data_IF_168346120151
#
_entry.id   IF_168346120151
#
_cell.length_a   1.000
_cell.length_b   1.000
_cell.length_c   1.000
_cell.angle_alpha   90.00
_cell.angle_beta   90.00
_cell.angle_gamma   90.00
#
_symmetry.space_group_name_H-M   'P 1'
#
loop_
_entity.id
_entity.type
_entity.pdbx_description
1 polymer ?
#
# COMPACT_ATOMS: atom_id res chain seq x y z
N UNK A 1 69.95 34.80 -6.16
CA UNK A 1 69.01 34.82 -7.64
C UNK A 1 67.90 36.48 -6.69
N UNK A 2 68.26 37.49 -6.84
CA UNK A 2 67.41 38.19 -6.00
C UNK A 2 66.53 38.92 -7.39
N UNK A 3 65.53 39.09 -6.97
CA UNK A 3 64.36 40.27 -7.34
C UNK A 3 62.90 40.24 -6.88
N UNK A 4 62.18 41.01 -6.21
CA UNK A 4 61.30 41.89 -5.62
C UNK A 4 59.89 41.41 -6.03
N UNK A 5 59.22 41.59 -4.70
CA UNK A 5 58.35 42.91 -4.62
C UNK A 5 57.18 43.59 -5.76
N UNK A 6 56.18 42.88 -5.75
CA UNK A 6 55.48 43.69 -6.14
C UNK A 6 53.94 44.00 -4.72
N UNK A 7 53.25 45.01 -4.50
CA UNK A 7 52.81 45.05 -3.61
C UNK A 7 51.78 46.34 -4.26
N UNK A 8 50.08 46.07 -3.98
CA UNK A 8 48.90 47.09 -4.15
C UNK A 8 47.72 46.48 -4.04
N UNK A 9 47.44 46.66 -3.09
CA UNK A 9 46.21 47.81 -2.16
C UNK A 9 45.54 48.40 -2.99
N UNK A 10 44.32 48.54 -3.45
CA UNK A 10 43.38 49.54 -3.41
C UNK A 10 41.82 49.32 -2.41
N UNK A 11 42.26 49.79 -1.42
CA UNK A 11 40.68 50.08 -0.96
C UNK A 11 39.89 51.12 -1.09
N UNK A 12 38.29 51.20 -0.86
CA UNK A 12 37.75 52.13 -0.96
C UNK A 12 35.93 51.56 -1.38
N UNK A 13 35.12 51.40 -0.25
CA UNK A 13 34.33 52.58 0.42
C UNK A 13 33.39 53.18 -0.74
N UNK A 14 31.88 53.17 -0.97
CA UNK A 14 30.95 53.98 0.25
C UNK A 14 29.70 53.27 -0.33
N UNK A 15 28.60 52.69 0.60
CA UNK A 15 27.56 53.09 1.15
C UNK A 15 26.83 53.94 0.00
N UNK A 16 25.21 53.76 -0.07
CA UNK A 16 24.42 54.74 -0.47
C UNK A 16 22.95 54.03 -0.20
N UNK A 17 21.99 53.62 1.01
CA UNK A 17 21.58 54.80 1.28
C UNK A 17 20.03 54.11 0.35
N UNK A 18 18.85 53.69 1.52
CA UNK A 18 17.22 54.18 1.38
C UNK A 18 16.76 53.68 0.30
N UNK A 19 15.73 52.33 0.57
CA UNK A 19 14.31 52.96 0.00
C UNK A 19 13.47 51.92 1.20
N UNK A 20 12.52 52.59 1.99
CA UNK A 20 11.98 51.68 2.61
C UNK A 20 10.24 51.86 1.58
N UNK A 21 9.82 50.46 1.80
CA UNK A 21 8.61 50.43 1.16
C UNK A 21 7.40 49.20 1.76
N UNK A 22 6.78 49.82 2.85
CA UNK A 22 6.06 48.86 3.68
C UNK A 22 4.87 48.07 2.49
N UNK A 23 3.88 47.29 3.30
CA UNK A 23 3.51 45.64 2.49
C UNK A 23 2.11 46.29 2.00
N UNK A 24 1.98 45.85 0.71
CA UNK A 24 0.94 45.26 0.02
C UNK A 24 -0.29 44.48 0.68
N UNK A 25 -1.22 45.11 1.02
CA UNK A 25 -2.36 44.51 1.66
C UNK A 25 -3.15 43.60 1.37
N UNK A 26 -3.36 42.51 2.17
CA UNK A 26 -4.33 41.68 2.34
C UNK A 26 -5.66 41.40 1.17
N UNK A 27 -6.14 40.77 0.61
CA UNK A 27 -7.45 40.46 -0.02
C UNK A 27 -8.07 39.57 0.89
N UNK A 28 -8.58 39.30 1.59
CA UNK A 28 -9.35 38.14 2.38
C UNK A 28 -10.77 37.87 1.57
N UNK A 29 -10.00 36.92 0.40
CA UNK A 29 -11.98 36.47 0.08
C UNK A 29 -12.84 35.49 0.98
N UNK A 30 -13.70 36.63 1.47
CA UNK A 30 -14.92 35.73 2.48
C UNK A 30 -15.43 34.45 1.90
N UNK A 31 -14.56 33.21 1.80
CA UNK A 31 -15.88 32.29 1.21
C UNK A 31 -16.61 32.24 2.57
N UNK A 32 -18.14 32.38 2.21
CA UNK A 32 -19.28 32.18 3.01
C UNK A 32 -19.57 30.80 3.19
N UNK A 33 -19.22 30.08 4.06
CA UNK A 33 -19.85 28.86 4.41
C UNK A 33 -21.49 29.02 4.63
N UNK A 34 -22.62 28.42 4.36
CA UNK A 34 -23.78 28.36 4.73
C UNK A 34 -24.65 26.98 4.27
N UNK A 35 -24.40 26.12 5.42
CA UNK A 35 -24.93 25.09 6.33
C UNK A 35 -26.02 25.04 5.24
N UNK A 36 -26.37 23.83 4.61
CA UNK A 36 -27.87 23.43 4.30
C UNK A 36 -27.94 21.94 5.51
N UNK A 37 -28.62 22.11 6.12
CA UNK A 37 -29.37 21.41 7.36
C UNK A 37 -29.62 20.31 7.07
N UNK A 38 -29.80 19.33 7.17
CA UNK A 38 -29.97 18.14 7.06
C UNK A 38 -31.20 18.14 7.62
N UNK A 39 -32.14 17.81 6.57
CA UNK A 39 -33.53 17.02 6.83
C UNK A 39 -34.15 15.70 6.85
N UNK A 40 -34.33 14.68 7.96
CA UNK A 40 -34.43 13.50 8.21
C UNK A 40 -35.80 13.67 7.94
N UNK A 41 -35.97 12.72 6.89
CA UNK A 41 -37.51 12.32 7.11
C UNK A 41 -37.45 10.75 7.83
N UNK A 42 -37.78 10.81 9.12
CA UNK A 42 -38.17 9.47 9.37
C UNK A 42 -39.67 9.55 9.48
N UNK A 43 -39.97 8.32 9.05
CA UNK A 43 -41.53 7.71 9.23
C UNK A 43 -41.77 6.08 9.37
N UNK A 44 -42.60 5.94 9.71
CA UNK A 44 -42.53 4.58 10.52
C UNK A 44 -42.57 3.15 10.39
N UNK A 45 -43.00 2.35 11.22
CA UNK A 45 -43.75 1.49 11.51
C UNK A 45 -43.32 -0.38 11.09
N UNK A 46 -43.50 -1.09 12.26
CA UNK A 46 -44.15 -2.21 12.85
C UNK A 46 -43.11 -3.63 12.60
N UNK A 47 -42.76 -3.55 13.87
CA UNK A 47 -42.28 -4.92 14.85
C UNK A 47 -42.85 -6.08 14.16
N UNK A 48 -42.45 -7.27 13.30
CA UNK A 48 -43.00 -8.82 13.93
C UNK A 48 -41.50 -9.65 14.20
N UNK A 49 -41.75 -10.06 15.75
CA UNK A 49 -40.73 -11.44 15.63
C UNK A 49 -41.20 -12.64 15.36
N UNK A 50 -40.20 -12.84 14.44
CA UNK A 50 -40.24 -14.65 14.18
C UNK A 50 -39.01 -15.55 14.47
N UNK A 51 -39.34 -16.43 15.43
CA UNK A 51 -38.68 -16.91 15.99
C UNK A 51 -38.79 -18.48 14.94
N UNK A 52 -37.98 -19.08 14.32
CA UNK A 52 -37.83 -20.16 13.99
C UNK A 52 -36.49 -21.04 13.80
N UNK A 53 -36.50 -21.78 15.00
CA UNK A 53 -35.24 -22.68 14.65
C UNK A 53 -35.41 -23.97 14.01
N UNK A 54 -34.48 -24.53 13.22
CA UNK A 54 -34.63 -25.83 12.80
C UNK A 54 -33.40 -26.58 12.71
N UNK A 55 -33.18 -27.79 12.97
CA UNK A 55 -32.41 -28.52 13.54
C UNK A 55 -30.78 -29.05 12.76
N UNK A 56 -29.92 -29.46 13.18
CA UNK A 56 -28.60 -30.39 12.96
C UNK A 56 -28.82 -31.25 12.91
N UNK A 57 -28.56 -31.90 11.54
CA UNK A 57 -28.37 -33.49 10.79
C UNK A 57 -27.22 -33.69 10.95
N UNK A 58 -26.42 -34.77 11.80
CA UNK A 58 -25.67 -35.61 11.60
C UNK A 58 -25.13 -36.42 10.50
N UNK A 59 -23.73 -36.32 9.96
CA UNK A 59 -22.95 -36.91 9.60
C UNK A 59 -23.06 -38.53 9.27
N UNK A 60 -22.87 -38.91 8.05
CA UNK A 60 -22.93 -40.58 7.99
C UNK A 60 -21.46 -40.44 6.92
N UNK A 61 -20.41 -41.20 7.70
CA UNK A 61 -19.31 -41.43 6.60
C UNK A 61 -19.30 -42.75 5.92
N UNK A 62 -18.45 -42.46 4.27
CA UNK A 62 -18.16 -43.93 3.75
C UNK A 62 -16.83 -43.38 3.59
N UNK A 63 -16.26 -44.61 3.87
CA UNK A 63 -14.55 -45.05 3.83
C UNK A 63 -14.33 -46.02 2.40
N UNK A 64 -14.03 -45.65 1.40
CA UNK A 64 -13.52 -45.99 0.14
C UNK A 64 -12.04 -45.56 -0.31
N UNK A 65 -11.04 -46.57 0.50
CA UNK A 65 -9.47 -46.61 -0.14
C UNK A 65 -9.10 -46.64 -1.31
N UNK A 66 -9.50 -45.93 -2.47
CA UNK A 66 -8.36 -46.22 -3.56
C UNK A 66 -7.24 -45.50 -3.78
N UNK A 67 -5.89 -46.16 -4.25
CA UNK A 67 -4.60 -45.73 -4.77
C UNK A 67 -3.97 -44.02 -4.67
N UNK A 68 -3.10 -44.47 -3.88
CA UNK A 68 -2.19 -43.46 -3.50
C UNK A 68 -1.05 -43.77 -4.77
N UNK A 69 -1.33 -42.76 -6.20
CA UNK A 69 -0.25 -43.07 -7.11
C UNK A 69 0.36 -41.98 -6.97
N UNK A 70 1.42 -42.03 -6.82
CA UNK A 70 2.80 -41.03 -6.66
C UNK A 70 2.70 -40.79 -8.33
N UNK A 71 1.87 -38.95 -8.72
CA UNK A 71 1.96 -38.37 -9.44
C UNK A 71 3.50 -37.79 -9.12
N UNK A 72 4.61 -37.55 -10.23
CA UNK A 72 5.63 -36.63 -9.69
C UNK A 72 4.79 -35.24 -10.49
N UNK A 73 4.72 -34.23 -9.54
CA UNK A 73 4.17 -33.40 -9.26
C UNK A 73 4.93 -32.14 -10.68
N UNK A 74 5.02 -32.45 -11.68
CA UNK A 74 5.50 -31.67 -12.96
C UNK A 74 4.08 -30.40 -13.10
N UNK A 75 5.09 -29.31 -12.74
CA UNK A 75 4.63 -27.93 -12.02
C UNK A 75 3.99 -27.08 -13.80
N UNK A 76 2.87 -27.12 -13.51
CA UNK A 76 2.26 -26.63 -14.37
C UNK A 76 2.03 -25.38 -14.17
N UNK A 77 2.44 -24.52 -14.83
CA UNK A 77 2.53 -22.85 -15.03
C UNK A 77 1.29 -22.53 -14.99
N UNK A 78 0.49 -22.29 -14.25
CA UNK A 78 -0.95 -21.28 -13.69
C UNK A 78 -0.94 -20.18 -14.57
N UNK A 79 -1.12 -19.63 -15.67
CA UNK A 79 -1.25 -18.48 -15.82
C UNK A 79 -2.35 -17.78 -15.86
N UNK A 80 -2.48 -16.89 -15.01
CA UNK A 80 -3.48 -16.32 -14.57
C UNK A 80 -3.21 -14.44 -14.52
N UNK A 81 -4.53 -13.82 -14.87
CA UNK A 81 -4.78 -12.45 -14.93
C UNK A 81 -3.74 -12.12 -13.14
N UNK A 82 -3.51 -10.95 -13.31
CA UNK A 82 -2.06 -10.11 -11.93
C UNK A 82 -2.91 -9.00 -12.30
N UNK A 83 -3.10 -8.33 -11.13
CA UNK A 83 -3.43 -6.72 -11.14
C UNK A 83 -2.42 -6.06 -9.95
N UNK A 84 -2.06 -5.23 -10.05
CA UNK A 84 -0.47 -4.35 -9.05
C UNK A 84 -1.30 -2.94 -8.57
N UNK A 85 -0.88 -2.88 -7.45
CA UNK A 85 -0.08 -1.60 -6.80
C UNK A 85 0.96 -1.79 -6.41
N UNK A 86 1.53 -0.20 -6.83
CA UNK A 86 3.27 -0.11 -6.83
C UNK A 86 3.33 1.22 -5.80
N UNK A 87 4.15 1.63 -4.83
CA UNK A 87 4.10 2.45 -4.13
C UNK A 87 5.53 2.56 -3.45
N UNK A 88 6.17 3.24 -2.81
CA UNK A 88 7.03 3.57 -1.85
C UNK A 88 6.92 2.32 -0.66
N UNK A 89 7.69 1.72 -0.57
CA UNK A 89 8.08 0.74 1.08
C UNK A 89 7.52 1.66 2.43
N UNK A 90 7.94 2.66 2.38
CA UNK A 90 7.88 3.34 3.48
C UNK A 90 6.23 4.08 3.33
N UNK A 91 5.62 4.37 2.45
CA UNK A 91 4.10 4.72 2.69
C UNK A 91 3.00 3.40 3.05
N UNK A 92 3.83 1.96 2.01
CA UNK A 92 2.91 0.76 3.09
C UNK A 92 3.30 0.08 4.43
N UNK A 93 4.28 0.88 4.93
CA UNK A 93 4.55 -0.39 6.36
C UNK A 93 4.98 0.52 7.35
N UNK A 94 5.25 1.96 6.77
CA UNK A 94 5.34 3.24 8.04
C UNK A 94 4.98 4.49 8.08
N UNK A 95 3.64 4.45 6.77
CA UNK A 95 2.68 5.87 7.13
C UNK A 95 1.58 5.54 8.14
N UNK A 96 1.77 6.53 9.00
CA UNK A 96 0.69 6.39 9.97
C UNK A 96 -1.16 6.10 9.15
N UNK A 97 -1.18 6.45 8.27
CA UNK A 97 -2.28 7.14 7.56
C UNK A 97 -2.51 5.40 6.78
N UNK A 98 -1.50 4.91 6.52
CA UNK A 98 -2.00 3.17 6.26
C UNK A 98 -1.93 2.17 7.38
N UNK A 99 -2.24 2.46 8.52
CA UNK A 99 -2.66 1.74 9.49
C UNK A 99 -3.24 0.77 9.68
N UNK A 100 -4.61 1.12 9.10
CA UNK A 100 -5.66 0.85 8.55
C UNK A 100 -5.30 -0.54 7.75
N UNK A 101 -4.63 -0.43 6.53
CA UNK A 101 -4.18 -1.52 5.67
C UNK A 101 -4.04 -3.01 6.60
N UNK A 102 -3.28 -2.46 7.57
CA UNK A 102 -2.42 -4.08 7.95
C UNK A 102 -3.73 -4.53 8.51
N UNK A 103 -4.69 -4.04 9.03
CA UNK A 103 -6.23 -4.84 9.41
C UNK A 103 -6.72 -5.13 8.49
N UNK A 104 -6.95 -4.88 7.09
CA UNK A 104 -7.77 -4.93 6.71
C UNK A 104 -7.16 -6.39 5.59
N UNK A 105 -5.88 -6.31 5.74
CA UNK A 105 -4.99 -7.33 5.08
C UNK A 105 -5.27 -8.46 6.16
N UNK A 106 -5.16 -8.04 7.37
CA UNK A 106 -5.38 -9.75 8.38
C UNK A 106 -6.49 -10.32 8.54
N UNK A 107 -7.57 -8.88 7.99
CA UNK A 107 -9.09 -9.41 8.04
C UNK A 107 -9.61 -10.68 7.29
N UNK A 108 -9.50 -9.65 5.64
CA UNK A 108 -9.33 -10.67 4.67
C UNK A 108 -8.42 -12.42 5.07
N UNK A 109 -7.42 -11.87 4.89
CA UNK A 109 -6.63 -13.47 5.61
C UNK A 109 -7.78 -14.73 6.37
N UNK A 110 -8.39 -13.92 7.48
CA UNK A 110 -9.10 -14.33 8.30
C UNK A 110 -10.73 -15.14 7.81
N UNK A 111 -11.47 -13.81 6.27
CA UNK A 111 -12.30 -14.63 5.82
C UNK A 111 -11.91 -15.69 4.51
N UNK A 112 -10.80 -15.49 4.50
CA UNK A 112 -10.32 -16.52 3.42
C UNK A 112 -10.19 -17.68 4.09
N UNK A 113 -9.72 -17.65 5.55
CA UNK A 113 -9.68 -19.53 5.98
C UNK A 113 -11.40 -19.92 6.98
N UNK A 114 -12.07 -19.04 6.80
CA UNK A 114 -13.49 -19.39 6.76
C UNK A 114 -14.35 -19.68 5.58
N UNK A 115 -13.73 -19.07 4.73
CA UNK A 115 -14.67 -19.73 3.47
C UNK A 115 -13.90 -20.68 3.12
N UNK A 116 -12.52 -20.89 3.06
CA UNK A 116 -11.77 -22.05 2.63
C UNK A 116 -11.04 -21.79 1.09
N UNK A 117 -10.70 -20.66 1.07
CA UNK A 117 -10.35 -20.04 -0.32
C UNK A 117 -8.52 -19.39 0.29
N UNK A 118 -7.99 -19.71 -0.97
CA UNK A 118 -6.64 -19.74 -0.79
C UNK A 118 -6.38 -18.14 -1.08
N UNK A 119 -5.16 -17.95 -0.32
CA UNK A 119 -4.64 -16.51 -0.71
C UNK A 119 -4.24 -16.31 -2.05
N UNK A 120 -4.85 -15.22 -2.44
CA UNK A 120 -4.69 -14.80 -3.73
C UNK A 120 -3.81 -13.13 -4.31
N UNK A 121 -3.28 -12.83 -2.70
CA UNK A 121 -2.47 -11.32 -2.66
C UNK A 121 -1.27 -11.66 -2.06
N UNK A 122 -0.38 -10.64 -2.41
CA UNK A 122 1.12 -11.00 -1.63
C UNK A 122 1.98 -8.96 -2.25
N UNK A 123 2.71 -9.30 -0.79
CA UNK A 123 3.43 -8.19 -1.08
C UNK A 123 5.14 -8.49 -1.81
N UNK A 124 5.67 -8.02 -2.72
CA UNK A 124 6.79 -8.28 -3.45
C UNK A 124 7.23 -6.99 -3.06
N UNK A 125 8.75 -6.90 -2.24
CA UNK A 125 9.45 -5.75 -2.78
C UNK A 125 10.23 -5.93 -3.91
N UNK A 126 10.53 -4.59 -4.23
CA UNK A 126 11.42 -4.58 -5.76
C UNK A 126 11.03 -5.61 -6.68
N UNK A 127 9.68 -5.60 -7.23
CA UNK A 127 9.30 -6.34 -8.25
C UNK A 127 10.20 -6.25 -9.33
N UNK A 128 10.76 -7.27 -9.98
CA UNK A 128 11.48 -7.65 -10.88
C UNK A 128 10.75 -7.03 -12.68
N UNK A 129 10.01 -7.27 -12.60
CA UNK A 129 8.56 -6.85 -13.69
C UNK A 129 8.39 -5.11 -14.35
N UNK A 130 8.63 -4.70 -13.28
CA UNK A 130 8.99 -3.29 -12.88
C UNK A 130 9.31 -2.59 -13.94
N UNK A 131 10.71 -2.87 -13.16
CA UNK A 131 11.97 -2.23 -14.35
C UNK A 131 11.89 -2.74 -16.36
N UNK A 132 11.73 -4.05 -15.89
CA UNK A 132 11.36 -4.47 -16.84
C UNK A 132 10.12 -4.00 -18.30
N UNK A 133 9.35 -3.61 -17.58
CA UNK A 133 8.13 -3.76 -18.59
C UNK A 133 7.43 -2.36 -18.34
N UNK A 134 7.96 -1.71 -17.26
CA UNK A 134 7.00 -0.52 -16.69
C UNK A 134 8.23 0.72 -16.24
N UNK A 135 9.03 0.57 -17.06
CA UNK A 135 10.32 1.75 -16.83
C UNK A 135 9.50 3.27 -16.43
N UNK A 136 8.56 3.64 -17.06
CA UNK A 136 7.91 5.21 -16.95
C UNK A 136 7.36 4.98 -15.74
N UNK A 137 6.98 4.07 -14.89
CA UNK A 137 6.09 3.83 -13.86
C UNK A 137 7.14 3.53 -12.82
N UNK A 138 7.85 3.08 -12.89
CA UNK A 138 9.16 3.15 -11.72
C UNK A 138 9.84 4.61 -11.94
N UNK A 139 9.94 5.37 -12.69
CA UNK A 139 10.70 6.24 -12.02
C UNK A 139 10.26 7.71 -11.52
N UNK A 140 8.47 7.20 -11.31
CA UNK A 140 7.62 7.89 -10.45
C UNK A 140 7.60 7.62 -9.42
N UNK A 141 7.80 6.23 -8.99
CA UNK A 141 7.95 5.92 -7.42
C UNK A 141 9.39 5.99 -6.97
N UNK A 142 9.64 6.26 -5.79
CA UNK A 142 10.61 6.17 -4.75
C UNK A 142 10.87 5.13 -4.50
N UNK A 143 11.95 4.71 -4.24
CA UNK A 143 12.47 3.16 -3.60
C UNK A 143 13.28 3.64 -2.84
N UNK A 144 13.02 2.64 -1.85
CA UNK A 144 12.62 1.25 -2.26
C UNK A 144 11.13 1.18 -2.48
N UNK A 145 10.98 0.55 -3.71
CA UNK A 145 9.44 0.08 -3.78
C UNK A 145 9.24 -1.18 -3.72
N UNK A 146 7.91 -1.16 -3.42
CA UNK A 146 6.66 -2.64 -3.04
C UNK A 146 6.09 -2.84 -3.73
N UNK A 147 5.09 -3.83 -4.54
CA UNK A 147 3.81 -4.50 -5.08
C UNK A 147 2.87 -5.07 -4.69
N UNK A 148 2.04 -4.27 -4.23
CA UNK A 148 0.91 -5.05 -3.70
C UNK A 148 0.53 -5.89 -5.11
N UNK A 149 0.95 -7.01 -5.15
CA UNK A 149 0.09 -8.14 -6.29
C UNK A 149 -1.18 -8.78 -6.07
N UNK A 150 -2.48 -8.90 -6.87
CA UNK A 150 -3.59 -9.82 -6.56
C UNK A 150 -4.10 -10.11 -7.78
N UNK A 151 -4.64 -11.36 -7.35
CA UNK A 151 -5.76 -11.66 -8.81
C UNK A 151 -6.99 -10.99 -9.35
N UNK A 152 -7.50 -10.36 -7.99
CA UNK A 152 -8.63 -10.01 -8.41
C UNK A 152 -8.77 -8.29 -8.73
N UNK A 153 -9.11 -7.92 -9.20
CA UNK A 153 -9.85 -6.72 -9.96
C UNK A 153 -10.43 -5.85 -9.45
N UNK A 154 -11.50 -6.63 -8.37
CA UNK A 154 -12.51 -5.38 -7.70
C UNK A 154 -11.39 -5.16 -6.44
N UNK A 155 -10.89 -5.91 -6.08
CA UNK A 155 -10.17 -5.54 -4.73
C UNK A 155 -9.12 -4.72 -5.37
N UNK A 156 -7.99 -5.01 -6.26
CA UNK A 156 -7.35 -4.12 -6.58
C UNK A 156 -7.71 -2.36 -6.35
N UNK A 157 -8.58 -2.47 -7.48
CA UNK A 157 -9.76 -1.04 -7.44
C UNK A 157 -10.25 -0.68 -6.47
N UNK A 158 -10.53 -1.31 -5.42
CA UNK A 158 -10.92 -0.77 -4.15
C UNK A 158 -9.92 -0.36 -3.21
N UNK A 159 -8.97 -1.02 -3.43
CA UNK A 159 -7.65 -0.42 -2.69
C UNK A 159 -6.79 0.73 -3.16
N UNK A 160 -6.75 0.93 -4.72
CA UNK A 160 -6.21 2.18 -4.99
C UNK A 160 -7.27 3.36 -4.76
N UNK A 161 -8.68 2.88 -4.59
CA UNK A 161 -9.34 4.23 -3.83
C UNK A 161 -8.94 4.93 -2.71
N UNK A 162 -8.63 3.91 -1.92
CA UNK A 162 -8.20 3.85 -0.92
C UNK A 162 -7.07 4.43 -0.40
N UNK A 163 -5.89 3.80 -0.62
CA UNK A 163 -4.33 4.76 -1.10
C UNK A 163 -4.42 6.07 -1.38
N UNK A 164 -5.03 5.99 -3.03
CA UNK A 164 -4.64 7.29 -3.83
C UNK A 164 -3.32 7.55 -4.24
N UNK A 165 -2.51 7.28 -3.04
CA UNK A 165 -0.80 8.29 -3.96
C UNK A 165 -0.03 6.74 -4.36
N UNK A 166 -0.79 5.55 -5.25
CA UNK A 166 0.03 4.33 -5.62
C UNK A 166 -0.40 4.08 -6.92
N UNK A 167 0.25 3.63 -7.68
CA UNK A 167 0.24 3.34 -9.05
C UNK A 167 -0.47 1.89 -9.38
N UNK A 168 -1.46 2.04 -10.46
CA UNK A 168 -2.19 0.71 -10.44
C UNK A 168 -1.60 0.48 -12.07
N UNK A 169 -1.05 -1.30 -12.08
CA UNK A 169 -0.29 -1.43 -13.24
C UNK A 169 -1.01 -3.28 -13.26
N UNK A 170 -1.66 -2.64 -14.37
CA UNK A 170 -2.32 -4.54 -14.96
C UNK A 170 -1.68 -5.38 -15.96
N UNK A 171 -0.92 -6.37 -15.12
CA UNK A 171 0.27 -7.46 -15.83
C UNK A 171 -0.27 -8.26 -16.95
N UNK A 172 -1.68 -8.20 -16.94
CA UNK A 172 -2.05 -9.06 -17.78
C UNK A 172 -2.07 -10.71 -17.36
N UNK A 173 -2.14 -11.74 -18.44
CA UNK A 173 -2.08 -12.93 -18.24
C UNK A 173 -0.36 -13.20 -17.88
N UNK A 174 -0.26 -13.86 -16.89
CA UNK A 174 1.28 -13.75 -16.43
C UNK A 174 1.28 -15.12 -15.97
N UNK A 175 2.70 -15.86 -15.75
CA UNK A 175 3.03 -16.76 -14.74
C UNK A 175 2.93 -16.29 -13.11
N UNK A 176 2.66 -17.21 -12.22
CA UNK A 176 2.93 -16.94 -11.25
C UNK A 176 4.34 -16.73 -10.49
N UNK A 177 5.04 -17.11 -10.79
CA UNK A 177 6.65 -17.10 -10.90
C UNK A 177 6.88 -15.35 -11.03
N UNK A 178 6.49 -15.35 -12.36
CA UNK A 178 7.04 -13.91 -12.85
C UNK A 178 6.66 -13.09 -12.02
N UNK A 179 4.95 -12.75 -12.10
CA UNK A 179 4.47 -11.70 -11.45
C UNK A 179 4.68 -11.66 -9.62
N UNK A 180 5.26 -12.98 -9.17
CA UNK A 180 5.73 -12.94 -7.63
C UNK A 180 7.14 -12.79 -7.35
N UNK A 181 8.16 -12.44 -8.70
CA UNK A 181 8.99 -12.41 -8.37
C UNK A 181 10.29 -11.34 -7.79
N UNK A 182 10.45 -11.30 -6.52
CA UNK A 182 11.08 -10.56 -5.85
C UNK A 182 12.76 -10.08 -6.21
N UNK A 183 12.63 -8.55 -6.65
CA UNK A 183 14.07 -8.18 -6.59
C UNK A 183 14.85 -7.71 -6.04
N UNK A 184 14.86 -7.93 -4.43
CA UNK A 184 15.38 -6.79 -3.85
C UNK A 184 14.58 -6.77 -1.94
N UNK A 185 14.81 -6.32 -0.55
CA UNK A 185 14.56 -6.50 0.25
C UNK A 185 13.73 -5.21 1.30
N UNK A 186 12.63 -5.61 1.41
CA UNK A 186 11.85 -4.34 2.35
C UNK A 186 13.23 -3.61 3.77
N UNK A 187 13.37 -2.32 3.29
CA UNK A 187 13.92 -1.80 4.42
C UNK A 187 13.93 -1.93 5.88
N UNK A 188 14.57 -1.97 7.11
CA UNK A 188 13.85 -2.06 8.25
C UNK A 188 13.41 -0.57 8.95
N UNK A 189 12.34 -0.70 9.33
CA UNK A 189 11.46 0.77 9.45
C UNK A 189 11.61 0.93 11.24
N UNK A 190 12.32 2.34 11.80
CA UNK A 190 12.82 2.71 12.78
C UNK A 190 11.24 2.89 13.39
N UNK A 191 10.32 2.63 14.30
CA UNK A 191 9.70 3.60 15.17
C UNK A 191 9.73 4.83 15.41
N UNK A 192 8.92 5.56 15.05
CA UNK A 192 9.12 6.89 15.34
C UNK A 192 9.26 7.00 17.18
N UNK A 193 9.50 8.36 17.22
CA UNK A 193 10.41 8.55 19.07
C UNK A 193 8.98 9.05 19.37
N UNK A 194 8.55 10.06 18.63
CA UNK A 194 7.13 10.75 19.19
C UNK A 194 6.02 9.70 18.75
N UNK A 195 5.35 9.04 19.50
CA UNK A 195 3.99 8.12 19.12
C UNK A 195 2.37 9.45 20.09
N UNK A 196 1.75 9.71 18.70
CA UNK A 196 0.60 10.77 19.28
C UNK A 196 -0.73 9.82 19.52
N UNK A 197 -0.67 8.57 18.83
CA UNK A 197 -1.81 7.93 18.99
C UNK A 197 -2.10 7.53 20.36
N UNK A 198 -3.49 7.18 20.96
CA UNK A 198 -3.91 6.64 22.04
C UNK A 198 -3.67 4.92 22.41
N UNK A 199 -3.15 4.43 20.72
CA UNK A 199 -3.29 2.69 21.13
C UNK A 199 -1.42 2.83 20.40
N UNK A 200 -1.09 1.17 20.68
CA UNK A 200 0.55 1.16 20.26
C UNK A 200 0.28 1.42 18.53
N UNK A 201 1.38 1.40 18.22
CA UNK A 201 1.70 1.02 17.14
C UNK A 201 1.99 -0.56 16.51
N UNK A 202 1.43 -0.73 15.17
CA UNK A 202 2.36 -2.30 15.00
C UNK A 202 3.71 -2.52 14.86
N UNK A 203 4.15 -3.68 15.40
CA UNK A 203 4.90 -4.17 15.34
C UNK A 203 5.73 -4.22 13.86
N UNK A 204 7.19 -3.51 13.88
CA UNK A 204 7.50 -3.74 11.98
C UNK A 204 7.94 -4.84 12.27
N UNK A 205 7.95 -5.28 10.69
CA UNK A 205 7.92 -6.56 9.92
C UNK A 205 6.79 -7.43 10.24
N UNK A 206 5.50 -6.59 10.50
CA UNK A 206 4.06 -7.12 10.83
C UNK A 206 3.53 -7.53 8.97
N UNK A 207 4.16 -7.16 8.12
CA UNK A 207 4.16 -7.38 6.70
C UNK A 207 4.60 -8.61 6.06
N UNK A 208 5.93 -9.29 6.88
CA UNK A 208 6.69 -10.86 6.27
C UNK A 208 5.60 -11.68 6.22
N UNK A 209 4.33 -11.40 6.88
CA UNK A 209 3.25 -12.53 6.85
C UNK A 209 2.88 -12.62 4.95
N UNK A 210 2.65 -11.51 4.16
CA UNK A 210 2.44 -11.88 3.32
C UNK A 210 3.56 -11.39 2.43
N UNK A 211 4.77 -11.52 2.57
CA UNK A 211 6.01 -11.74 1.21
C UNK A 211 5.55 -13.37 1.29
N UNK A 212 5.91 -13.85 -0.48
CA UNK A 212 5.49 -15.33 -0.65
C UNK A 212 7.10 -15.88 0.10
N UNK A 213 6.64 -17.10 0.78
CA UNK A 213 8.15 -17.54 1.02
C UNK A 213 8.82 -18.49 0.13
N UNK A 214 8.54 -18.19 -1.07
CA UNK A 214 9.26 -18.79 -2.53
C UNK A 214 10.27 -19.06 -2.74
N UNK A 215 11.28 -17.93 -1.43
CA UNK A 215 13.12 -17.63 -1.46
C UNK A 215 13.55 -18.14 -0.91
N UNK A 216 12.88 -18.20 0.22
CA UNK A 216 13.83 -19.20 1.65
C UNK A 216 14.44 -20.45 1.35
#
# INVERSE_FOLDING_TARGET
MSKMINMNRRTGTSASKAALRAPGMLSRSTIKASICSKQLKESPVLATSCSQSCPRSKTLAVSASVSEATVPSTSVTDIKQYYALVANADFFFNDVQNESLAEQLRERVRFFKEIGREIDFWFIPEPVWLDSKYSAEAKMVRRPCVALVSTDQTWITYMKLRLDRVLRINLGAVSEEEALAIGGKVPEFRRPEKWTAPYSPYTPGWWNAFIPSTQK
#
